data_IF_525246404428
#
_entry.id   IF_525246404428
#
_cell.length_a   1.000
_cell.length_b   1.000
_cell.length_c   1.000
_cell.angle_alpha   90.00
_cell.angle_beta   90.00
_cell.angle_gamma   90.00
#
_symmetry.space_group_name_H-M   'P 1'
#
loop_
_entity.id
_entity.type
_entity.pdbx_description
1 polymer ?
#
# COMPACT_ATOMS: atom_id res chain seq x y z
N UNK A 1 -8.15 6.05 -18.71
CA UNK A 1 -8.48 4.67 -18.65
C UNK A 1 -7.57 4.81 -17.06
N UNK A 2 -7.03 5.42 -16.42
CA UNK A 2 -7.01 6.19 -15.28
C UNK A 2 -8.10 6.31 -13.86
N UNK A 3 -9.42 7.09 -14.65
CA UNK A 3 -10.54 6.84 -14.45
C UNK A 3 -11.16 5.52 -13.26
N UNK A 4 -11.42 4.28 -13.83
CA UNK A 4 -11.55 3.46 -13.67
C UNK A 4 -10.86 2.97 -12.20
N UNK A 5 -9.32 2.53 -12.47
CA UNK A 5 -8.52 2.22 -11.78
C UNK A 5 -8.43 3.23 -10.28
N UNK A 6 -8.24 4.64 -10.17
CA UNK A 6 -8.32 5.63 -9.28
C UNK A 6 -10.17 4.98 -8.79
N UNK A 7 -10.91 4.99 -9.49
CA UNK A 7 -12.67 4.40 -8.41
C UNK A 7 -12.73 2.90 -8.27
N UNK A 8 -11.42 1.84 -8.23
CA UNK A 8 -11.46 0.90 -7.31
C UNK A 8 -10.74 1.03 -6.78
N UNK A 9 -9.26 1.50 -6.70
CA UNK A 9 -8.51 1.88 -5.17
C UNK A 9 -9.48 2.80 -4.55
N UNK A 10 -10.47 3.60 -4.45
CA UNK A 10 -11.37 3.96 -3.44
C UNK A 10 -12.32 3.41 -3.02
N UNK A 11 -12.96 2.38 -4.03
CA UNK A 11 -13.83 1.44 -3.34
C UNK A 11 -13.17 0.28 -2.49
N UNK A 12 -12.19 0.37 -2.81
CA UNK A 12 -10.94 -1.14 -2.15
C UNK A 12 -10.87 -0.52 -0.61
N UNK A 13 -10.51 0.98 -0.88
CA UNK A 13 -10.06 1.59 0.45
C UNK A 13 -10.75 1.46 0.86
N UNK A 14 -12.20 2.43 1.21
CA UNK A 14 -13.19 2.35 1.69
C UNK A 14 -13.51 0.95 2.19
N UNK A 15 -13.64 -0.08 1.17
CA UNK A 15 -14.17 -1.44 2.30
C UNK A 15 -13.25 -2.31 3.11
N UNK A 16 -12.02 -1.48 2.89
CA UNK A 16 -10.74 -2.43 3.58
C UNK A 16 -10.89 -1.41 5.21
N UNK A 17 -11.11 -0.12 5.09
CA UNK A 17 -11.87 0.57 6.31
C UNK A 17 -12.81 -0.03 7.17
N UNK A 18 -13.74 0.04 6.41
CA UNK A 18 -14.93 -0.31 7.08
C UNK A 18 -14.77 -1.79 7.20
N UNK A 19 -14.24 -2.62 6.65
CA UNK A 19 -13.75 -4.31 7.49
C UNK A 19 -12.14 -3.77 8.58
N UNK A 20 -11.70 -3.13 8.28
CA UNK A 20 -10.90 -3.22 9.46
C UNK A 20 -10.91 -2.37 10.78
N UNK A 21 -12.54 -1.52 10.35
CA UNK A 21 -12.96 -1.06 11.71
C UNK A 21 -13.95 -2.09 12.94
N UNK A 22 -14.49 -2.78 11.93
CA UNK A 22 -15.20 -4.22 12.64
C UNK A 22 -14.74 -4.93 13.37
N UNK A 23 -13.61 -5.43 11.90
CA UNK A 23 -12.28 -6.27 13.33
C UNK A 23 -11.95 -5.66 14.25
N UNK A 24 -11.62 -4.89 14.17
CA UNK A 24 -10.83 -3.43 15.27
C UNK A 24 -11.77 -3.81 16.27
N UNK A 25 -13.10 -3.31 16.22
CA UNK A 25 -14.56 -3.38 16.90
C UNK A 25 -14.65 -5.22 18.12
N UNK A 26 -14.13 -5.96 17.08
CA UNK A 26 -13.96 -7.61 18.29
C UNK A 26 -12.35 -7.62 18.93
N UNK A 27 -11.93 -6.82 18.75
CA UNK A 27 -9.97 -6.88 18.84
C UNK A 27 -9.25 -7.20 18.28
N UNK A 28 -9.97 -8.21 16.94
CA UNK A 28 -8.64 -8.07 16.65
C UNK A 28 -7.94 -7.26 15.47
N UNK A 29 -6.15 -7.32 16.09
CA UNK A 29 -5.39 -6.39 16.06
C UNK A 29 -4.64 -6.53 14.26
N UNK A 30 -3.87 -5.53 13.54
CA UNK A 30 -3.40 -6.22 12.52
C UNK A 30 -1.93 -6.93 13.23
N UNK A 31 -1.67 -6.65 13.72
CA UNK A 31 -0.27 -7.09 14.70
C UNK A 31 -0.69 -8.66 14.41
N UNK A 32 -1.64 -9.31 15.55
CA UNK A 32 -2.25 -10.70 15.41
C UNK A 32 -2.42 -11.15 14.22
N UNK A 33 -3.32 -10.51 13.16
CA UNK A 33 -3.58 -11.22 11.90
C UNK A 33 -2.30 -11.09 11.24
N UNK A 34 -0.92 -10.39 10.80
CA UNK A 34 0.45 -10.19 10.63
C UNK A 34 0.97 -11.54 11.12
N UNK A 35 0.93 -11.60 12.92
CA UNK A 35 1.97 -12.52 13.07
C UNK A 35 1.35 -13.55 12.64
N UNK A 36 0.17 -14.43 12.66
CA UNK A 36 -0.73 -15.12 11.73
C UNK A 36 -0.36 -15.70 10.84
N UNK A 37 -0.32 -14.77 9.75
CA UNK A 37 -0.10 -14.82 8.23
C UNK A 37 1.70 -14.98 8.28
N UNK A 38 2.19 -15.19 8.92
CA UNK A 38 3.69 -15.16 9.33
C UNK A 38 4.33 -13.60 8.80
N UNK A 39 3.67 -12.62 8.75
CA UNK A 39 4.22 -11.50 8.70
C UNK A 39 4.91 -10.39 9.65
N UNK A 40 5.87 -9.94 9.50
CA UNK A 40 6.81 -9.28 10.66
C UNK A 40 6.22 -7.67 9.74
N UNK A 41 6.28 -6.77 11.32
CA UNK A 41 6.23 -5.13 11.28
C UNK A 41 7.44 -4.57 10.59
N UNK A 42 8.89 -5.47 10.68
CA UNK A 42 9.90 -4.73 10.48
C UNK A 42 10.34 -5.42 9.08
N UNK A 43 9.13 -6.42 8.47
CA UNK A 43 9.51 -6.62 7.17
C UNK A 43 8.63 -6.02 6.45
N UNK A 44 7.51 -5.47 6.82
CA UNK A 44 6.66 -4.88 6.21
C UNK A 44 7.25 -3.11 5.87
N UNK A 45 7.34 -2.67 6.86
CA UNK A 45 8.76 -1.80 6.86
C UNK A 45 9.95 -1.88 5.50
N UNK A 46 10.53 -2.57 5.70
CA UNK A 46 11.74 -3.16 4.90
C UNK A 46 11.43 -3.11 3.60
N UNK A 47 10.10 -3.95 3.04
CA UNK A 47 9.61 -3.93 1.65
C UNK A 47 9.62 -2.34 1.43
N UNK A 48 8.50 -1.48 2.07
CA UNK A 48 8.10 -0.64 2.00
C UNK A 48 9.43 0.43 1.11
N UNK A 49 10.09 0.24 2.52
CA UNK A 49 11.58 1.23 2.18
C UNK A 49 12.52 0.85 0.47
N UNK A 50 12.10 -0.84 0.50
CA UNK A 50 13.02 -1.32 -0.94
C UNK A 50 11.92 -1.23 -2.14
N UNK A 51 10.82 -1.03 -1.86
CA UNK A 51 9.87 -0.22 -2.98
C UNK A 51 10.17 1.12 -3.21
N UNK A 52 10.44 1.79 -2.05
CA UNK A 52 10.16 3.13 -2.74
C UNK A 52 11.85 3.72 -3.06
N UNK A 53 13.08 2.90 -2.49
CA UNK A 53 14.27 2.87 -2.81
C UNK A 53 14.42 3.06 -4.26
N UNK A 54 13.79 1.55 -5.18
CA UNK A 54 13.62 1.13 -6.38
C UNK A 54 12.83 2.53 -7.26
N UNK A 55 11.86 2.65 -6.65
CA UNK A 55 11.13 3.50 -7.47
C UNK A 55 10.93 4.86 -7.54
N UNK A 56 11.96 5.59 -6.61
CA UNK A 56 12.33 7.00 -6.62
C UNK A 56 13.03 7.33 -7.63
N UNK A 57 14.66 6.77 -7.78
CA UNK A 57 15.09 7.18 -8.95
C UNK A 57 14.84 6.80 -10.13
N UNK A 58 14.57 5.68 -10.33
CA UNK A 58 13.33 5.54 -11.39
C UNK A 58 12.57 6.69 -12.09
N UNK A 59 11.52 6.58 -10.93
CA UNK A 59 10.72 7.60 -11.80
C UNK A 59 11.33 9.13 -11.70
N UNK A 60 12.24 9.55 -11.55
CA UNK A 60 12.94 11.09 -11.65
C UNK A 60 13.89 10.72 -12.91
N UNK A 61 14.16 9.83 -12.88
CA UNK A 61 15.23 9.74 -14.17
C UNK A 61 13.95 9.47 -15.44
N UNK A 62 13.09 8.52 -15.31
CA UNK A 62 11.80 9.14 -16.24
C UNK A 62 11.37 10.07 -16.55
N UNK A 63 10.82 10.98 -15.81
CA UNK A 63 10.57 12.20 -15.98
C UNK A 63 11.43 13.09 -16.62
N UNK A 64 12.87 13.52 -16.29
CA UNK A 64 13.31 13.96 -16.85
C UNK A 64 13.19 14.00 -17.94
N UNK A 65 13.02 12.56 -18.91
CA UNK A 65 13.34 12.21 -20.05
C UNK A 65 11.60 12.59 -20.60
N UNK A 66 11.30 12.08 -20.09
CA UNK A 66 9.50 12.27 -20.90
C UNK A 66 9.03 13.47 -20.72
N UNK A 67 9.34 14.17 -19.65
CA UNK A 67 8.01 15.50 -19.70
C UNK A 67 8.61 16.34 -20.40
N UNK A 68 9.90 16.81 -21.15
CA UNK A 68 10.11 17.66 -21.81
C UNK A 68 10.40 17.29 -23.69
N UNK A 69 9.64 15.90 -23.56
CA UNK A 69 9.13 15.99 -24.71
C UNK A 69 7.43 16.18 -25.02
#
# INVERSE_FOLDING_TARGET
MLHPILRTLVKVAVASLVVGTILAHFGITAEQLMREFGLSADRLEDYAKRGFAWAWPNVLLGSLVIVPI
#
